data_IF_875583589162
#
_entry.id   IF_875583589162
#
_cell.length_a   1.000
_cell.length_b   1.000
_cell.length_c   1.000
_cell.angle_alpha   90.00
_cell.angle_beta   90.00
_cell.angle_gamma   90.00
#
_symmetry.space_group_name_H-M   'P 1'
#
loop_
_entity.id
_entity.type
_entity.pdbx_description
1 polymer ?
#
# COMPACT_ATOMS: atom_id res chain seq x y z
N UNK A 1 3.21 0.95 -9.43
CA UNK A 1 2.03 1.67 -9.86
C UNK A 1 2.02 2.70 -9.51
N UNK A 2 2.18 3.67 -8.05
CA UNK A 2 1.82 4.45 -7.38
C UNK A 2 2.70 5.64 -8.23
N UNK A 3 3.88 5.41 -8.81
CA UNK A 3 4.71 6.87 -9.21
C UNK A 3 4.25 7.25 -10.81
N UNK A 4 3.22 5.65 -11.44
CA UNK A 4 2.70 5.99 -12.56
C UNK A 4 1.40 6.71 -12.45
N UNK A 5 0.71 6.32 -11.10
CA UNK A 5 -0.54 7.30 -11.34
C UNK A 5 -0.32 8.65 -10.80
N UNK A 6 1.12 9.01 -10.26
CA UNK A 6 1.38 10.32 -10.14
C UNK A 6 1.72 10.96 -11.16
N UNK A 7 2.47 10.07 -12.18
CA UNK A 7 2.88 10.49 -13.39
C UNK A 7 2.07 11.37 -14.12
N UNK A 8 0.88 9.97 -14.27
CA UNK A 8 -0.47 10.22 -14.96
C UNK A 8 -1.77 11.67 -14.50
N UNK A 9 -0.85 12.28 -13.45
CA UNK A 9 -1.54 13.09 -12.78
C UNK A 9 -3.25 12.65 -11.86
N UNK A 10 -2.82 11.49 -11.28
CA UNK A 10 -4.26 11.05 -10.67
C UNK A 10 -4.70 12.04 -9.73
N UNK A 11 -5.65 12.28 -9.28
CA UNK A 11 -6.00 13.06 -8.25
C UNK A 11 -5.51 12.89 -6.81
N UNK A 12 -5.90 11.16 -6.63
CA UNK A 12 -5.34 10.17 -5.41
C UNK A 12 -5.22 9.33 -5.74
N UNK A 13 -4.58 8.46 -4.69
CA UNK A 13 -3.83 7.13 -4.73
C UNK A 13 -4.55 6.43 -3.82
N UNK A 14 -5.50 5.27 -4.19
CA UNK A 14 -5.86 3.95 -2.81
C UNK A 14 -5.31 3.34 -3.43
N UNK A 15 -4.53 2.51 -2.10
CA UNK A 15 -3.63 1.09 -2.16
C UNK A 15 -4.41 -0.07 -1.50
N UNK A 16 -4.71 -1.12 -1.90
CA UNK A 16 -5.48 -2.48 -1.80
C UNK A 16 -4.63 -3.61 -1.56
N UNK A 17 -4.05 -4.46 -1.05
CA UNK A 17 -3.88 -5.45 -0.56
C UNK A 17 -1.73 -5.13 -0.59
N UNK A 18 -1.55 -4.36 0.06
CA UNK A 18 -0.40 -3.84 0.13
C UNK A 18 -0.07 -3.83 1.68
N UNK A 19 0.35 -4.93 2.33
CA UNK A 19 0.43 -4.93 3.47
C UNK A 19 2.02 -4.74 3.89
N UNK A 20 3.26 -4.90 3.18
CA UNK A 20 4.62 -4.24 3.24
C UNK A 20 5.41 -5.34 4.77
N UNK A 21 5.19 -5.84 4.92
CA UNK A 21 5.40 -6.22 6.42
C UNK A 21 6.54 -7.23 6.30
N UNK A 22 7.11 -7.71 7.27
CA UNK A 22 8.10 -9.03 7.10
C UNK A 22 7.33 -10.15 6.98
N UNK A 23 6.06 -10.40 7.13
CA UNK A 23 5.45 -12.15 6.39
C UNK A 23 4.42 -11.59 5.06
N UNK A 24 4.79 -12.80 4.64
CA UNK A 24 4.07 -13.05 2.82
C UNK A 24 3.42 -13.73 2.94
N UNK A 25 2.04 -13.40 1.98
CA UNK A 25 0.91 -14.38 2.40
C UNK A 25 0.75 -15.70 1.43
N UNK A 26 -0.10 -16.44 1.21
CA UNK A 26 -0.06 -17.31 -0.19
C UNK A 26 0.22 -17.28 -1.22
N UNK A 27 -0.53 -15.66 -1.48
CA UNK A 27 -0.42 -14.79 -3.12
C UNK A 27 0.44 -14.69 -3.09
N UNK A 28 1.74 -14.45 -2.32
CA UNK A 28 3.12 -13.30 -2.41
C UNK A 28 4.49 -14.49 -3.03
N UNK A 29 4.20 -15.86 -3.30
CA UNK A 29 4.96 -16.57 -4.51
C UNK A 29 3.52 -17.99 -4.67
N UNK A 30 4.39 -19.09 -5.94
CA UNK A 30 3.73 -19.95 -5.95
C UNK A 30 4.06 -20.80 -4.76
N UNK A 31 3.55 -21.93 -4.44
CA UNK A 31 3.59 -23.40 -3.57
C UNK A 31 3.78 -22.88 -2.15
N UNK A 32 3.30 -21.45 -1.74
CA UNK A 32 2.47 -21.06 -0.36
C UNK A 32 1.67 -21.50 -0.12
N UNK A 33 1.17 -22.10 0.53
CA UNK A 33 -0.11 -22.87 0.83
C UNK A 33 -0.72 -21.50 2.44
N UNK A 34 0.23 -20.93 2.92
CA UNK A 34 -0.58 -20.15 4.11
C UNK A 34 0.48 -18.36 4.36
N UNK A 35 0.89 -18.12 5.43
CA UNK A 35 1.76 -16.90 5.88
C UNK A 35 3.22 -17.32 5.82
N UNK A 36 3.87 -16.69 5.99
CA UNK A 36 5.45 -16.96 6.00
C UNK A 36 5.98 -15.84 6.74
N UNK A 37 7.29 -16.01 7.36
CA UNK A 37 8.01 -14.84 6.77
C UNK A 37 8.90 -14.74 5.60
N UNK A 38 8.95 -13.53 5.44
CA UNK A 38 9.34 -12.94 4.28
C UNK A 38 11.06 -13.04 4.44
N UNK A 39 11.72 -13.61 3.02
CA UNK A 39 13.21 -13.84 3.31
C UNK A 39 13.62 -12.83 3.23
N UNK A 40 14.63 -12.88 3.23
CA UNK A 40 15.85 -11.46 3.87
C UNK A 40 15.63 -10.76 2.59
N UNK A 41 15.94 -11.12 1.38
CA UNK A 41 15.80 -10.58 0.19
C UNK A 41 14.11 -9.29 -0.16
N UNK A 42 13.37 -10.34 0.23
CA UNK A 42 12.12 -9.43 -0.14
C UNK A 42 11.56 -8.66 0.95
N UNK A 43 12.25 -8.60 2.33
CA UNK A 43 11.65 -7.84 3.23
C UNK A 43 12.96 -6.39 2.91
N UNK A 44 14.05 -6.36 2.39
CA UNK A 44 14.36 -5.52 1.70
C UNK A 44 13.75 -4.75 0.22
N UNK A 45 13.29 -5.39 0.02
CA UNK A 45 12.30 -5.18 -1.08
C UNK A 45 10.87 -4.41 -0.84
N UNK A 46 10.76 -4.53 0.22
CA UNK A 46 9.43 -4.17 0.57
C UNK A 46 9.37 -3.17 1.56
N UNK A 47 10.54 -2.86 2.00
CA UNK A 47 10.90 -1.63 3.09
C UNK A 47 11.54 -0.44 2.16
N UNK A 48 12.09 -0.71 1.03
CA UNK A 48 11.91 -0.12 -0.22
C UNK A 48 11.04 0.52 -0.92
N UNK A 49 10.08 -0.26 -0.96
CA UNK A 49 8.65 -0.02 -1.71
C UNK A 49 8.10 0.85 -0.68
N UNK A 50 7.82 0.71 0.93
CA UNK A 50 7.33 1.33 1.91
C UNK A 50 8.84 3.02 2.14
N UNK A 51 9.52 3.54 2.25
CA UNK A 51 10.36 3.97 1.83
C UNK A 51 9.60 5.30 0.43
N UNK A 52 9.72 4.65 -0.70
CA UNK A 52 9.16 5.18 -1.78
C UNK A 52 7.76 5.39 -1.83
N UNK A 53 6.88 4.93 -1.06
CA UNK A 53 5.53 5.31 -1.04
C UNK A 53 5.14 6.27 -0.33
N UNK A 54 5.84 6.20 0.84
CA UNK A 54 6.19 7.45 1.74
C UNK A 54 6.77 8.74 1.22
N UNK A 55 7.74 8.60 0.62
CA UNK A 55 8.30 9.82 -0.08
C UNK A 55 7.18 10.46 -1.37
N UNK A 56 6.41 9.31 -1.88
CA UNK A 56 5.38 10.24 -3.10
C UNK A 56 4.14 10.39 -2.60
N UNK A 57 3.87 10.28 -0.87
CA UNK A 57 2.89 10.62 -0.03
C UNK A 57 2.89 12.27 -0.05
N UNK A 58 4.11 12.83 0.09
CA UNK A 58 4.39 14.15 0.39
C UNK A 58 3.84 14.94 -0.58
N UNK A 59 4.09 14.17 -2.07
CA UNK A 59 3.37 15.24 -3.48
C UNK A 59 1.91 14.87 -4.15
N UNK A 60 1.50 13.43 -3.60
CA UNK A 60 -0.37 13.27 -3.75
C UNK A 60 -0.70 12.52 -2.27
N UNK A 61 -2.11 12.80 -2.52
CA UNK A 61 -2.66 12.26 -1.22
C UNK A 61 -2.79 10.74 -1.56
N UNK A 62 -2.39 9.80 -0.79
CA UNK A 62 -1.97 8.36 -0.82
C UNK A 62 -2.94 7.63 0.53
N UNK A 63 -4.35 7.05 0.29
CA UNK A 63 -4.94 6.33 1.19
C UNK A 63 -4.70 4.72 1.19
N UNK A 64 -4.20 4.31 2.38
CA UNK A 64 -4.03 2.49 2.72
C UNK A 64 -5.50 2.12 2.63
N UNK A 65 -6.54 1.26 2.18
CA UNK A 65 -7.38 0.56 2.28
C UNK A 65 -6.98 -0.98 2.61
N UNK A 66 -5.65 -1.34 2.80
CA UNK A 66 -5.30 -2.63 3.30
C UNK A 66 -5.77 -3.11 4.43
N UNK A 67 -6.34 -4.39 4.86
CA UNK A 67 -6.76 -4.51 5.90
C UNK A 67 -5.69 -5.06 7.38
N UNK A 68 -4.88 -5.54 6.50
CA UNK A 68 -3.70 -5.79 7.77
C UNK A 68 -2.24 -4.91 6.67
N UNK A 69 -1.26 -5.28 7.49
CA UNK A 69 0.24 -4.76 7.06
C UNK A 69 0.40 -3.39 8.03
N UNK A 70 1.67 -2.84 7.30
CA UNK A 70 2.41 -1.87 8.39
C UNK A 70 1.84 -0.94 8.32
N UNK A 71 2.13 0.34 8.71
CA UNK A 71 2.16 1.61 8.85
C UNK A 71 2.87 2.56 7.59
N UNK A 72 2.73 3.19 6.78
CA UNK A 72 3.38 3.41 6.00
C UNK A 72 3.19 5.52 6.31
N UNK A 73 4.27 6.00 6.84
CA UNK A 73 4.32 7.40 6.57
C UNK A 73 4.14 8.17 5.62
N UNK A 74 2.58 9.10 6.45
CA UNK A 74 2.64 10.52 5.34
C UNK A 74 1.12 9.55 4.44
N UNK A 75 0.74 8.37 4.67
CA UNK A 75 -0.52 7.49 3.91
C UNK A 75 -1.27 7.23 4.76
N UNK A 76 -2.86 7.80 4.83
CA UNK A 76 -4.03 8.07 5.92
C UNK A 76 -4.66 6.32 5.82
N UNK A 77 -4.34 5.56 6.98
CA UNK A 77 -5.15 4.31 6.66
C UNK A 77 -6.72 5.07 6.80
N UNK A 78 -7.57 4.12 5.74
CA UNK A 78 -8.75 4.22 6.08
C UNK A 78 -9.73 3.07 5.90
N UNK A 79 -10.62 3.35 6.97
CA UNK A 79 -12.21 2.00 6.98
C UNK A 79 -12.76 2.22 5.70
N UNK A 80 -13.38 1.26 5.45
CA UNK A 80 -14.34 0.62 4.31
C UNK A 80 -15.65 2.44 4.42
N UNK A 81 -15.95 2.56 5.26
CA UNK A 81 -16.97 3.78 5.62
C UNK A 81 -16.24 5.22 5.40
N UNK A 82 -14.80 5.40 5.73
CA UNK A 82 -13.73 6.56 5.03
C UNK A 82 -14.31 6.29 4.04
N UNK A 83 -13.43 5.59 3.33
CA UNK A 83 -13.29 4.72 1.66
C UNK A 83 -14.65 5.73 0.65
N UNK A 84 -15.94 5.09 1.32
CA UNK A 84 -17.12 5.37 0.90
C UNK A 84 -17.20 6.99 0.72
N UNK A 85 -16.98 7.34 1.30
CA UNK A 85 -17.50 8.82 1.66
C UNK A 85 -16.40 9.56 0.82
N UNK A 86 -14.44 8.96 0.67
CA UNK A 86 -13.84 9.63 0.01
C UNK A 86 -14.40 9.67 -1.16
N UNK A 87 -15.27 8.66 -1.97
CA UNK A 87 -15.36 8.13 -3.20
C UNK A 87 -16.81 8.79 -3.82
N UNK A 88 -17.38 8.98 -2.57
CA UNK A 88 -19.11 9.98 -2.65
C UNK A 88 -18.57 11.11 -2.98
N UNK A 89 -17.57 12.12 -2.10
CA UNK A 89 -17.07 13.28 -1.98
C UNK A 89 -16.26 13.66 -3.72
N UNK A 90 -16.44 13.15 -4.77
CA UNK A 90 -16.06 13.24 -6.11
C UNK A 90 -17.01 14.01 -6.60
N UNK A 91 -17.08 15.54 -6.57
CA UNK A 91 -17.33 16.30 -7.99
C UNK A 91 -17.41 15.22 -9.49
#
# INVERSE_FOLDING_TARGET
>A
AVFLAEAFKARRIILAGMDLGVKVGRFSKPGLTGTVEAPPRKRIKLQIAKELISLAARRIQILNFTSQGENIPGVEKVSQERLKQVLEAQP
#
